data_IF_114935581419
#
_entry.id   IF_114935581419
#
_cell.length_a   1.000
_cell.length_b   1.000
_cell.length_c   1.000
_cell.angle_alpha   90.00
_cell.angle_beta   90.00
_cell.angle_gamma   90.00
#
_symmetry.space_group_name_H-M   'P 1'
#
loop_
_entity.id
_entity.type
_entity.pdbx_description
1 polymer ?
#
# COMPACT_ATOMS: atom_id res chain seq x y z
N UNK A 1 30.15 -16.11 -31.38
CA UNK A 1 30.46 -14.83 -31.35
C UNK A 1 29.46 -14.47 -32.74
N UNK A 2 28.46 -13.94 -32.57
CA UNK A 2 27.67 -13.05 -33.26
C UNK A 2 27.83 -11.95 -33.34
N UNK A 3 28.21 -10.60 -34.35
CA UNK A 3 29.23 -9.56 -34.69
C UNK A 3 28.00 -8.67 -33.63
N UNK A 4 28.40 -8.02 -33.50
CA UNK A 4 28.07 -6.39 -32.44
C UNK A 4 27.75 -5.76 -33.47
N UNK A 5 26.83 -5.46 -34.56
CA UNK A 5 26.47 -4.51 -35.60
C UNK A 5 25.91 -3.51 -34.49
N UNK A 6 26.35 -3.06 -33.75
CA UNK A 6 26.01 -1.63 -33.52
C UNK A 6 25.59 -0.51 -33.95
N UNK A 7 24.34 -0.32 -34.46
CA UNK A 7 23.58 0.25 -35.77
C UNK A 7 23.63 1.94 -35.13
N UNK A 8 24.99 2.45 -34.02
CA UNK A 8 25.01 3.97 -33.88
C UNK A 8 24.91 5.02 -35.10
N UNK A 9 23.82 5.72 -35.06
CA UNK A 9 23.50 6.25 -35.88
C UNK A 9 24.69 7.56 -35.91
N UNK A 10 25.03 7.72 -37.49
CA UNK A 10 26.79 8.26 -37.76
C UNK A 10 26.14 9.76 -37.39
N UNK A 11 24.71 9.89 -37.58
CA UNK A 11 24.15 11.38 -37.22
C UNK A 11 22.62 11.18 -37.95
N UNK A 12 21.47 12.23 -37.35
CA UNK A 12 20.63 12.26 -37.93
C UNK A 12 20.07 13.53 -38.74
N UNK A 13 19.36 13.39 -39.91
CA UNK A 13 18.83 14.08 -40.61
C UNK A 13 17.71 14.66 -40.44
N UNK A 14 17.63 16.69 -40.56
CA UNK A 14 15.92 16.95 -40.60
C UNK A 14 15.25 16.34 -40.90
N UNK A 15 13.62 15.76 -40.13
CA UNK A 15 12.91 14.71 -40.83
C UNK A 15 12.94 13.56 -39.75
N UNK A 16 14.02 13.12 -39.23
CA UNK A 16 14.46 11.95 -38.81
C UNK A 16 14.07 11.94 -36.93
N UNK A 17 13.26 10.91 -37.03
CA UNK A 17 12.60 10.32 -35.38
C UNK A 17 13.91 9.22 -34.95
N UNK A 18 13.94 9.65 -33.64
CA UNK A 18 15.10 8.55 -32.76
C UNK A 18 13.81 7.78 -31.71
N UNK A 19 13.52 6.27 -31.84
CA UNK A 19 13.15 5.87 -30.77
C UNK A 19 14.16 5.12 -30.24
N UNK A 20 14.36 4.88 -28.78
CA UNK A 20 15.94 4.40 -27.66
C UNK A 20 14.60 3.94 -27.21
N UNK A 21 14.62 2.44 -27.35
CA UNK A 21 13.58 1.43 -26.60
C UNK A 21 14.09 1.50 -25.04
N UNK A 22 13.70 1.73 -23.82
CA UNK A 22 14.03 1.32 -22.30
C UNK A 22 13.45 0.32 -21.76
N UNK A 23 14.05 -0.80 -21.30
CA UNK A 23 13.52 -2.02 -21.16
C UNK A 23 14.12 -2.45 -19.82
N UNK A 24 13.11 -2.66 -18.47
CA UNK A 24 13.59 -3.14 -17.29
C UNK A 24 12.45 -3.65 -16.46
N UNK A 25 13.43 -4.42 -15.72
CA UNK A 25 12.30 -5.29 -14.47
C UNK A 25 12.68 -4.19 -13.25
N UNK A 26 11.08 -3.72 -13.21
CA UNK A 26 9.85 -2.89 -11.97
C UNK A 26 10.68 -3.56 -10.81
N UNK A 27 11.10 -3.47 -9.46
CA UNK A 27 10.70 -3.04 -8.10
C UNK A 27 9.41 -3.42 -7.68
N UNK A 28 8.56 -2.60 -8.16
CA UNK A 28 6.89 -2.64 -7.93
C UNK A 28 6.10 -4.13 -8.47
N UNK A 29 7.03 -4.89 -7.74
CA UNK A 29 6.38 -6.27 -7.31
C UNK A 29 6.15 -6.43 -5.95
N UNK A 30 5.07 -7.19 -5.83
CA UNK A 30 4.36 -7.68 -4.88
C UNK A 30 5.11 -8.96 -4.48
N UNK A 31 6.28 -9.81 -5.01
CA UNK A 31 6.86 -10.89 -4.51
C UNK A 31 8.28 -10.08 -4.25
N UNK A 32 8.82 -9.28 -4.62
CA UNK A 32 10.25 -8.43 -4.00
C UNK A 32 9.69 -7.52 -2.63
N UNK A 33 8.80 -7.17 -2.65
CA UNK A 33 8.18 -6.33 -1.47
C UNK A 33 7.86 -7.42 -0.10
N UNK A 34 7.32 -8.82 -0.29
CA UNK A 34 7.00 -9.92 0.16
C UNK A 34 8.71 -10.13 0.77
N UNK A 35 9.59 -10.53 -0.28
CA UNK A 35 10.61 -11.12 0.14
C UNK A 35 11.39 -10.72 1.20
N UNK A 36 11.65 -8.94 0.83
CA UNK A 36 12.24 -8.12 1.28
C UNK A 36 11.59 -7.51 2.54
N UNK A 37 10.47 -7.30 2.77
CA UNK A 37 9.74 -7.44 3.97
C UNK A 37 10.01 -9.04 5.12
N UNK A 38 9.91 -9.74 4.43
CA UNK A 38 9.80 -11.19 5.37
C UNK A 38 12.09 -10.89 5.65
N UNK A 39 12.28 -10.63 4.85
CA UNK A 39 14.01 -10.65 5.37
C UNK A 39 14.34 -9.05 6.43
N UNK A 40 13.80 -8.27 6.69
CA UNK A 40 13.46 -7.06 7.12
C UNK A 40 13.49 -7.84 8.64
N UNK A 41 12.01 -8.56 8.65
CA UNK A 41 10.77 -9.11 9.71
C UNK A 41 11.77 -9.91 10.34
N UNK A 42 12.40 -10.92 9.71
CA UNK A 42 13.50 -12.06 10.47
C UNK A 42 14.79 -11.25 10.79
N UNK A 43 15.62 -10.56 10.66
CA UNK A 43 16.47 -9.50 11.05
C UNK A 43 15.86 -8.36 12.46
N UNK A 44 14.75 -8.08 12.51
CA UNK A 44 14.21 -7.78 13.78
C UNK A 44 14.31 -8.78 14.77
N UNK A 45 13.72 -9.58 14.45
CA UNK A 45 13.24 -11.24 15.00
C UNK A 45 14.91 -11.22 15.71
N UNK A 46 15.85 -11.94 15.31
CA UNK A 46 16.84 -11.89 15.64
C UNK A 46 18.04 -11.74 16.02
N UNK A 47 17.88 -10.22 16.15
CA UNK A 47 18.37 -9.30 16.32
C UNK A 47 17.66 -9.45 18.05
N UNK A 48 16.38 -9.36 18.45
CA UNK A 48 15.80 -9.21 19.75
C UNK A 48 15.91 -10.56 20.30
N UNK A 49 15.89 -11.79 19.78
CA UNK A 49 16.30 -12.60 20.37
C UNK A 49 18.18 -12.98 20.52
N UNK A 50 18.96 -12.82 20.38
CA UNK A 50 20.31 -12.60 21.02
C UNK A 50 20.11 -11.65 22.42
N UNK A 51 19.19 -11.30 23.23
CA UNK A 51 18.62 -10.84 24.51
C UNK A 51 17.88 -11.93 25.56
N UNK A 52 16.94 -12.89 24.86
CA UNK A 52 16.41 -13.98 25.58
C UNK A 52 16.56 -15.06 24.96
N UNK A 53 17.01 -16.20 25.21
CA UNK A 53 16.69 -17.66 25.29
C UNK A 53 17.93 -18.50 24.54
N UNK A 54 18.85 -18.83 25.62
CA UNK A 54 19.23 -20.24 25.68
C UNK A 54 17.60 -21.00 25.89
N UNK A 55 16.61 -21.35 25.30
CA UNK A 55 16.24 -22.90 25.90
C UNK A 55 15.33 -23.15 24.20
N UNK A 56 15.96 -24.39 24.03
CA UNK A 56 15.38 -24.95 23.17
C UNK A 56 13.55 -25.09 23.06
N UNK A 57 13.17 -25.09 22.05
CA UNK A 57 12.32 -25.44 21.13
C UNK A 57 11.71 -24.54 19.94
N UNK A 58 12.09 -24.56 18.88
CA UNK A 58 10.82 -24.53 17.54
C UNK A 58 12.79 -25.29 16.51
N UNK A 59 12.62 -26.42 16.62
CA UNK A 59 12.83 -27.47 15.59
C UNK A 59 11.54 -28.07 14.93
N UNK A 60 10.78 -27.55 13.85
CA UNK A 60 10.18 -28.19 13.25
C UNK A 60 9.84 -26.87 12.25
N UNK A 61 10.31 -26.58 11.21
CA UNK A 61 9.24 -26.35 10.16
C UNK A 61 10.60 -26.87 8.45
N UNK A 62 11.67 -27.67 8.69
CA UNK A 62 12.29 -27.95 7.31
C UNK A 62 11.87 -28.92 7.19
N UNK A 63 11.14 -29.95 6.54
CA UNK A 63 11.03 -31.21 5.95
C UNK A 63 11.92 -31.01 4.82
N UNK A 64 12.75 -31.23 4.77
CA UNK A 64 13.92 -31.87 3.24
C UNK A 64 12.45 -32.51 2.55
N UNK A 65 13.28 -32.45 1.00
CA UNK A 65 13.10 -33.12 0.10
C UNK A 65 14.10 -32.63 -0.85
N UNK A 66 15.52 -33.33 -0.86
CA UNK A 66 16.33 -33.01 -1.51
C UNK A 66 15.57 -34.45 -3.11
N UNK A 67 16.19 -33.67 -4.49
CA UNK A 67 16.87 -34.41 -4.86
C UNK A 67 17.53 -33.44 -6.18
N UNK A 68 18.87 -33.50 -6.22
CA UNK A 68 19.57 -32.93 -7.19
C UNK A 68 19.91 -32.12 -8.00
N UNK A 69 21.02 -30.74 -7.76
CA UNK A 69 22.25 -30.87 -8.52
C UNK A 69 23.45 -30.53 -7.63
N UNK A 70 24.57 -31.05 -8.05
CA UNK A 70 25.88 -31.16 -7.48
C UNK A 70 26.31 -29.71 -7.98
N UNK A 71 27.19 -29.11 -7.23
CA UNK A 71 28.52 -28.17 -7.76
C UNK A 71 29.14 -28.04 -7.01
N UNK A 72 30.60 -28.05 -7.36
CA UNK A 72 31.95 -28.33 -6.85
C UNK A 72 31.98 -27.08 -5.94
N UNK A 73 33.01 -27.35 -4.72
CA UNK A 73 34.32 -26.24 -4.32
C UNK A 73 34.91 -25.53 -4.84
N UNK A 74 35.30 -24.01 -4.97
CA UNK A 74 36.35 -24.03 -5.10
C UNK A 74 36.87 -22.87 -4.03
N UNK A 75 37.63 -23.55 -3.44
CA UNK A 75 38.07 -22.05 -2.30
C UNK A 75 39.06 -21.71 -3.60
N UNK A 76 39.69 -20.41 -2.86
CA UNK A 76 40.69 -19.61 -2.85
C UNK A 76 40.96 -18.92 -1.97
N UNK A 77 41.71 -18.99 -1.06
CA UNK A 77 42.48 -17.96 0.05
C UNK A 77 43.09 -16.50 -0.95
N UNK A 78 43.30 -15.90 -0.10
CA UNK A 78 43.82 -14.86 -0.22
C UNK A 78 44.59 -14.16 1.35
N UNK A 79 45.60 -14.09 1.92
CA UNK A 79 45.74 -13.52 3.51
C UNK A 79 46.31 -12.39 2.99
N UNK A 80 46.50 -11.77 4.60
CA UNK A 80 47.71 -10.90 4.79
C UNK A 80 47.65 -10.18 6.05
N UNK A 81 48.01 -10.60 7.05
CA UNK A 81 49.17 -10.13 8.10
C UNK A 81 48.73 -9.17 8.73
N UNK A 82 49.05 -9.68 10.49
CA UNK A 82 48.83 -8.91 11.54
C UNK A 82 50.31 -7.97 11.86
N UNK A 83 50.03 -6.52 12.38
CA UNK A 83 50.99 -6.02 13.13
C UNK A 83 50.20 -5.86 14.31
N UNK A 84 51.00 -6.22 15.08
CA UNK A 84 51.25 -5.46 16.72
C UNK A 84 52.23 -4.30 16.80
N UNK A 85 51.22 -3.52 17.98
CA UNK A 85 52.39 -2.60 18.23
C UNK A 85 51.44 -2.09 19.95
N UNK A 86 52.20 -2.67 20.84
CA UNK A 86 51.13 -2.19 22.24
C UNK A 86 51.75 -0.53 22.74
N UNK A 87 50.70 -0.40 23.73
CA UNK A 87 50.25 0.36 24.70
C UNK A 87 50.48 1.95 24.51
N UNK A 88 49.15 3.03 24.65
CA UNK A 88 49.43 3.51 26.27
C UNK A 88 47.88 4.34 25.79
N UNK A 89 47.12 4.47 26.89
CA UNK A 89 46.27 4.94 27.88
C UNK A 89 44.90 5.57 26.65
N UNK A 90 43.50 5.53 27.40
CA UNK A 90 42.26 6.23 27.86
C UNK A 90 41.78 6.78 26.04
N UNK A 91 40.85 5.76 25.90
CA UNK A 91 39.53 6.12 25.46
C UNK A 91 38.84 4.67 24.99
N UNK A 92 37.66 4.28 25.78
CA UNK A 92 37.12 3.11 24.96
C UNK A 92 36.08 3.68 24.06
N UNK A 93 36.58 4.16 22.79
CA UNK A 93 35.80 4.11 21.95
C UNK A 93 35.28 2.50 21.72
N UNK A 94 33.92 1.80 21.75
CA UNK A 94 33.26 0.76 21.04
C UNK A 94 33.53 0.91 20.16
N UNK A 95 34.51 0.10 18.90
CA UNK A 95 33.88 0.22 17.54
C UNK A 95 33.53 -1.10 17.36
N UNK A 96 32.23 -1.03 17.38
CA UNK A 96 31.23 -2.33 16.54
C UNK A 96 32.33 -2.89 15.49
N UNK A 97 32.97 -4.08 15.68
CA UNK A 97 32.96 -4.58 14.19
C UNK A 97 32.02 -4.63 13.34
N UNK A 98 31.64 -3.79 12.39
CA UNK A 98 30.80 -3.70 11.28
C UNK A 98 30.74 -5.50 10.80
N UNK A 99 30.03 -6.46 11.55
CA UNK A 99 29.60 -7.89 10.46
C UNK A 99 28.91 -7.51 9.35
N UNK A 100 29.99 -7.87 8.26
CA UNK A 100 29.97 -7.47 6.75
C UNK A 100 28.58 -7.92 6.47
N UNK A 101 27.24 -6.89 6.16
CA UNK A 101 25.97 -7.32 5.95
C UNK A 101 26.17 -7.98 4.84
N UNK A 102 25.97 -9.38 5.08
CA UNK A 102 25.86 -10.26 3.82
C UNK A 102 24.37 -9.56 3.19
N UNK A 103 24.87 -8.54 2.32
CA UNK A 103 23.15 -9.23 1.43
C UNK A 103 23.28 -9.76 0.91
N UNK A 104 21.85 -10.41 0.56
CA UNK A 104 21.80 -11.26 -0.07
C UNK A 104 21.74 -10.98 -1.59
N UNK A 105 21.89 -12.23 -2.66
CA UNK A 105 21.19 -11.53 -4.19
C UNK A 105 20.27 -12.34 -4.26
N UNK A 106 19.22 -11.41 -4.07
CA UNK A 106 17.52 -11.18 -3.98
C UNK A 106 17.89 -12.02 -5.56
N UNK A 107 17.08 -13.37 -6.18
CA UNK A 107 17.21 -13.59 -7.38
C UNK A 107 15.79 -12.97 -7.67
N UNK A 108 16.25 -11.82 -8.68
CA UNK A 108 15.14 -11.42 -9.16
C UNK A 108 13.86 -12.56 -10.12
N UNK A 109 13.30 -13.17 -9.19
CA UNK A 109 11.70 -14.04 -10.20
C UNK A 109 11.36 -12.70 -10.82
N UNK A 110 11.53 -13.11 -12.81
CA UNK A 110 11.46 -11.69 -13.67
C UNK A 110 9.89 -11.90 -13.27
N UNK A 111 8.81 -11.26 -13.80
CA UNK A 111 7.51 -11.35 -13.74
C UNK A 111 6.78 -9.78 -14.24
N UNK A 112 7.22 -8.73 -13.96
CA UNK A 112 7.09 -7.35 -14.50
C UNK A 112 8.13 -6.87 -15.26
N UNK A 113 7.82 -6.69 -16.32
CA UNK A 113 9.21 -5.88 -17.21
C UNK A 113 8.42 -4.88 -17.72
N UNK A 114 8.69 -3.20 -17.52
CA UNK A 114 8.58 -2.12 -17.98
C UNK A 114 9.50 -2.08 -19.06
N UNK A 115 8.39 -1.82 -20.29
CA UNK A 115 8.78 -1.65 -21.42
C UNK A 115 8.23 0.01 -21.94
N UNK A 116 9.46 1.16 -22.06
CA UNK A 116 9.33 2.47 -22.11
C UNK A 116 10.02 2.73 -23.38
N UNK A 117 9.59 4.29 -23.82
CA UNK A 117 10.78 4.41 -24.91
C UNK A 117 10.92 6.16 -25.21
N UNK A 118 12.05 6.23 -25.03
CA UNK A 118 12.59 8.02 -25.23
C UNK A 118 12.52 8.20 -27.02
N UNK A 119 11.60 8.92 -27.03
CA UNK A 119 11.44 9.67 -28.38
C UNK A 119 12.09 10.81 -29.02
N UNK A 120 13.01 10.69 -29.51
CA UNK A 120 13.44 12.14 -29.66
C UNK A 120 12.86 12.41 -31.30
N UNK A 121 11.58 13.44 -31.47
CA UNK A 121 11.59 13.93 -32.69
C UNK A 121 11.95 15.10 -33.13
N UNK A 122 12.90 14.66 -34.61
CA UNK A 122 13.63 15.50 -35.37
C UNK A 122 12.92 16.20 -36.43
N UNK A 123 11.56 15.84 -36.53
CA UNK A 123 10.67 16.38 -37.85
C UNK A 123 10.58 17.65 -38.01
N UNK A 124 10.48 18.88 -37.28
CA UNK A 124 10.38 19.95 -36.94
C UNK A 124 11.84 20.40 -37.20
N UNK A 125 12.97 20.15 -37.56
CA UNK A 125 14.00 20.98 -37.28
C UNK A 125 14.46 21.20 -38.61
N UNK A 126 15.68 22.27 -38.71
CA UNK A 126 16.22 22.30 -39.75
C UNK A 126 17.63 21.92 -39.88
N UNK A 127 18.07 21.51 -38.48
CA UNK A 127 19.21 21.11 -38.10
C UNK A 127 19.61 19.76 -38.13
N UNK A 128 21.01 19.07 -38.65
CA UNK A 128 21.04 18.04 -38.24
C UNK A 128 21.80 17.74 -36.87
N UNK A 129 21.28 16.35 -36.19
CA UNK A 129 22.09 15.93 -35.13
C UNK A 129 23.40 15.34 -34.83
N UNK A 130 24.57 15.67 -34.83
CA UNK A 130 25.51 15.11 -34.74
C UNK A 130 25.41 13.54 -33.93
N UNK A 131 26.51 12.86 -34.49
CA UNK A 131 26.53 11.18 -33.26
C UNK A 131 26.53 11.35 -32.07
N UNK A 132 27.61 12.31 -31.67
CA UNK A 132 28.14 12.90 -30.38
C UNK A 132 26.42 13.40 -29.68
N UNK A 133 25.73 13.74 -30.50
CA UNK A 133 24.16 14.28 -29.18
C UNK A 133 23.38 13.08 -29.45
N UNK A 134 23.47 12.23 -30.55
CA UNK A 134 22.77 11.07 -30.23
C UNK A 134 23.55 9.78 -29.35
N UNK A 135 24.79 10.12 -29.24
CA UNK A 135 25.44 9.36 -27.97
C UNK A 135 24.92 9.68 -26.56
N UNK A 136 25.09 11.31 -26.55
CA UNK A 136 24.96 11.95 -25.50
C UNK A 136 23.27 11.43 -25.29
N UNK A 137 22.55 11.51 -25.51
CA UNK A 137 20.79 11.09 -25.67
C UNK A 137 20.52 9.37 -24.89
N UNK A 138 21.41 8.76 -25.44
CA UNK A 138 21.23 7.81 -25.40
C UNK A 138 21.95 7.61 -23.77
N UNK A 139 23.27 7.70 -23.82
CA UNK A 139 23.72 7.85 -22.46
C UNK A 139 23.15 8.55 -21.26
N UNK A 140 22.34 9.73 -21.84
CA UNK A 140 21.06 10.07 -20.97
C UNK A 140 20.10 9.24 -20.77
N UNK A 141 19.67 8.36 -21.91
CA UNK A 141 18.68 7.11 -21.43
C UNK A 141 19.36 6.10 -20.30
N UNK A 142 20.29 5.80 -20.59
CA UNK A 142 21.08 4.70 -19.58
C UNK A 142 20.90 5.59 -17.99
N UNK A 143 21.48 6.48 -18.02
CA UNK A 143 21.03 7.28 -16.68
C UNK A 143 20.29 7.70 -16.43
N UNK A 144 18.80 7.91 -16.91
CA UNK A 144 17.94 8.08 -16.78
C UNK A 144 16.89 6.77 -15.90
N UNK A 145 17.19 5.38 -16.31
CA UNK A 145 16.78 4.40 -16.07
C UNK A 145 17.41 3.92 -15.34
N UNK A 146 18.58 4.10 -14.56
CA UNK A 146 19.18 3.90 -13.40
C UNK A 146 18.70 4.91 -12.30
N UNK A 147 18.15 5.86 -12.51
CA UNK A 147 17.75 6.81 -11.62
C UNK A 147 16.66 6.08 -11.14
N UNK A 148 15.51 6.25 -12.11
CA UNK A 148 14.67 5.48 -12.30
C UNK A 148 14.51 4.17 -11.25
N UNK A 149 15.30 2.97 -11.50
CA UNK A 149 15.55 1.79 -10.58
C UNK A 149 15.99 2.13 -9.50
N UNK A 150 16.90 3.16 -9.06
CA UNK A 150 16.83 3.45 -7.44
C UNK A 150 16.39 4.32 -6.81
N UNK A 151 15.39 4.78 -7.73
CA UNK A 151 14.30 5.58 -6.83
C UNK A 151 13.16 4.80 -6.57
N UNK A 152 12.72 3.54 -7.32
CA UNK A 152 12.01 2.36 -7.62
C UNK A 152 12.07 1.46 -5.84
N UNK A 153 13.75 1.18 -6.11
CA UNK A 153 13.83 0.65 -4.80
C UNK A 153 14.11 1.18 -3.42
N UNK A 154 14.65 2.34 -3.59
CA UNK A 154 14.47 2.94 -2.28
C UNK A 154 12.74 3.49 -1.96
N UNK A 155 11.88 3.39 -2.84
CA UNK A 155 10.41 3.66 -2.68
C UNK A 155 10.03 2.52 -1.87
N UNK A 156 10.45 1.21 -2.58
CA UNK A 156 10.19 0.00 -2.17
C UNK A 156 11.03 -0.48 -0.25
N UNK A 157 11.99 -0.08 -0.13
CA UNK A 157 12.87 -0.49 0.84
C UNK A 157 11.55 0.96 2.16
N UNK A 158 11.66 1.47 1.86
CA UNK A 158 10.23 3.01 2.71
C UNK A 158 9.42 2.09 2.64
N UNK A 159 8.15 1.55 1.68
CA UNK A 159 7.51 0.72 1.58
C UNK A 159 7.55 -0.77 3.14
N UNK A 160 8.71 -1.08 2.94
CA UNK A 160 8.44 -2.17 3.87
C UNK A 160 8.87 -1.86 5.19
N UNK A 161 9.66 -0.38 5.07
CA UNK A 161 9.93 0.13 6.38
C UNK A 161 8.54 0.34 6.90
N UNK A 162 7.80 0.86 6.34
CA UNK A 162 6.11 1.45 7.13
C UNK A 162 5.73 0.38 7.62
N UNK A 163 5.80 -0.79 6.65
CA UNK A 163 5.03 -2.07 7.02
C UNK A 163 5.33 -2.58 8.19
N UNK A 164 6.35 -2.75 8.66
CA UNK A 164 7.12 -3.14 9.63
C UNK A 164 6.71 -2.12 10.92
N UNK A 165 6.72 -0.77 10.99
CA UNK A 165 6.27 -0.11 12.24
C UNK A 165 4.80 -0.17 12.25
N UNK A 166 3.91 -0.84 11.00
CA UNK A 166 2.47 -1.20 11.33
C UNK A 166 2.62 -2.08 11.85
N UNK A 167 2.65 -3.37 11.62
CA UNK A 167 2.70 -4.42 12.44
C UNK A 167 3.89 -4.93 14.17
N UNK A 168 4.90 -3.93 13.92
CA UNK A 168 5.96 -4.13 15.32
C UNK A 168 6.17 -2.56 16.09
N UNK A 169 5.61 -1.53 15.75
CA UNK A 169 6.12 -0.29 16.05
C UNK A 169 5.09 0.06 16.52
N UNK A 170 5.05 2.04 16.72
CA UNK A 170 3.67 2.14 17.92
C UNK A 170 2.88 2.59 17.07
N UNK A 171 2.39 2.65 15.41
CA UNK A 171 0.99 2.45 14.98
C UNK A 171 0.57 0.86 15.31
N UNK A 172 1.05 -0.18 15.54
CA UNK A 172 0.54 -0.89 16.15
C UNK A 172 -0.48 -0.77 17.09
N UNK A 173 0.15 0.03 18.09
CA UNK A 173 -0.40 -0.28 19.61
C UNK A 173 -1.33 0.83 19.72
N UNK A 174 -1.35 1.95 18.33
CA UNK A 174 -2.32 2.83 17.95
C UNK A 174 -3.24 1.96 17.77
N UNK A 175 -3.24 1.56 16.71
CA UNK A 175 -4.54 0.25 16.04
C UNK A 175 -5.08 -0.81 17.19
N UNK A 176 -4.26 -1.37 17.78
CA UNK A 176 -4.84 -2.39 18.85
C UNK A 176 -6.01 -1.09 19.96
N UNK A 177 -4.86 -0.29 20.25
CA UNK A 177 -5.84 0.26 21.50
C UNK A 177 -7.05 1.27 20.72
N UNK A 178 -7.48 0.96 19.21
CA UNK A 178 -8.51 1.94 18.35
C UNK A 178 -9.48 0.47 18.49
N UNK A 179 -9.05 -0.76 18.20
CA UNK A 179 -9.85 -2.03 18.06
C UNK A 179 -10.88 -1.63 19.54
N UNK A 180 -9.59 -2.06 20.43
CA UNK A 180 -10.00 -1.93 21.90
C UNK A 180 -11.42 -1.09 22.41
N UNK A 181 -10.75 0.37 21.92
CA UNK A 181 -12.11 0.88 22.00
C UNK A 181 -13.22 0.94 21.19
N UNK A 182 -13.09 0.29 20.26
CA UNK A 182 -14.28 -0.02 19.14
C UNK A 182 -15.20 -1.33 19.71
N UNK A 183 -14.54 -2.43 20.55
CA UNK A 183 -15.32 -3.23 20.85
C UNK A 183 -15.70 -2.94 22.05
N UNK A 184 -14.99 -2.27 23.09
CA UNK A 184 -15.30 -1.86 24.20
C UNK A 184 -16.85 -0.78 24.16
N UNK A 185 -17.19 0.08 23.16
CA UNK A 185 -18.28 0.76 23.21
C UNK A 185 -19.38 1.07 24.05
N UNK A 186 -19.50 1.57 25.15
CA UNK A 186 -20.74 1.87 25.33
C UNK A 186 -21.79 2.20 25.15
N UNK A 187 -22.68 2.43 24.21
CA UNK A 187 -23.48 2.35 22.85
C UNK A 187 -24.45 3.56 24.09
N UNK A 188 -24.70 3.58 25.17
CA UNK A 188 -25.47 4.21 26.13
C UNK A 188 -24.76 5.41 26.23
N UNK A 189 -24.03 5.47 26.45
CA UNK A 189 -22.76 7.13 26.79
C UNK A 189 -22.90 7.62 25.14
N UNK A 190 -22.36 7.06 24.25
CA UNK A 190 -23.12 7.73 23.18
C UNK A 190 -23.91 8.32 22.72
N UNK A 191 -24.88 7.49 22.74
CA UNK A 191 -26.22 7.90 22.53
C UNK A 191 -26.46 9.07 23.34
N UNK A 192 -26.58 9.30 24.74
CA UNK A 192 -26.72 10.37 25.31
C UNK A 192 -25.91 11.33 25.08
N UNK A 193 -24.73 11.70 25.20
CA UNK A 193 -23.72 12.58 24.04
C UNK A 193 -24.24 13.26 22.81
N UNK A 194 -25.03 12.45 22.38
CA UNK A 194 -25.43 13.09 20.97
C UNK A 194 -26.98 13.27 20.65
N UNK A 195 -27.72 13.08 21.92
CA UNK A 195 -29.08 13.15 21.89
C UNK A 195 -29.67 14.48 21.51
N UNK A 196 -28.84 15.55 21.53
CA UNK A 196 -29.04 16.87 21.66
C UNK A 196 -28.67 17.81 19.82
N UNK A 197 -28.02 16.26 19.35
CA UNK A 197 -27.86 16.52 18.21
C UNK A 197 -28.53 15.76 17.18
N UNK A 198 -29.64 14.91 17.43
CA UNK A 198 -29.87 14.17 16.54
C UNK A 198 -31.10 14.72 16.73
N UNK A 199 -31.65 15.55 15.67
CA UNK A 199 -33.07 16.30 15.50
C UNK A 199 -34.14 15.21 15.24
N UNK A 200 -34.91 15.20 15.49
CA UNK A 200 -36.52 14.05 15.18
C UNK A 200 -36.55 14.23 13.51
N UNK A 201 -35.75 13.01 13.28
CA UNK A 201 -36.17 12.70 11.74
C UNK A 201 -37.25 11.89 11.81
N UNK A 202 -37.77 11.87 10.89
CA UNK A 202 -39.14 10.86 10.57
C UNK A 202 -38.31 9.16 10.60
N UNK A 203 -37.38 9.23 10.13
CA UNK A 203 -36.36 7.49 10.03
C UNK A 203 -36.44 7.14 11.52
N UNK A 204 -35.98 8.43 12.36
CA UNK A 204 -35.41 7.38 13.95
C UNK A 204 -36.95 7.38 14.48
N UNK A 205 -37.62 7.55 13.82
CA UNK A 205 -39.65 7.32 14.75
C UNK A 205 -39.78 5.67 14.16
N UNK A 206 -39.40 5.21 13.06
CA UNK A 206 -40.03 4.28 12.15
C UNK A 206 -38.47 3.07 12.62
N UNK A 207 -36.91 3.56 13.17
CA UNK A 207 -36.03 2.34 13.81
C UNK A 207 -35.13 3.10 14.78
N UNK A 208 -35.02 2.39 15.57
CA UNK A 208 -34.76 2.73 17.16
C UNK A 208 -33.23 2.51 16.63
N UNK A 209 -32.69 1.19 16.11
CA UNK A 209 -31.66 0.93 16.11
C UNK A 209 -30.72 2.29 14.68
N UNK A 210 -31.34 2.97 14.37
CA UNK A 210 -30.93 4.20 13.64
C UNK A 210 -30.82 5.12 14.29
N UNK A 211 -30.69 5.45 15.54
CA UNK A 211 -30.61 6.35 16.57
C UNK A 211 -29.03 5.81 17.17
N UNK A 212 -28.93 4.50 17.25
CA UNK A 212 -27.54 4.06 17.65
C UNK A 212 -26.69 3.85 16.91
N UNK A 213 -26.85 3.53 15.49
CA UNK A 213 -26.19 3.75 14.62
C UNK A 213 -25.50 5.33 14.18
N UNK A 214 -26.32 6.13 13.94
CA UNK A 214 -25.94 7.57 13.90
C UNK A 214 -25.24 8.45 15.00
N UNK A 215 -25.48 7.91 15.99
CA UNK A 215 -25.02 8.03 17.06
C UNK A 215 -23.57 8.09 17.30
N UNK A 216 -23.34 6.48 16.88
CA UNK A 216 -21.92 5.65 16.68
C UNK A 216 -21.27 6.47 15.47
N UNK A 217 -21.88 6.80 14.26
CA UNK A 217 -20.87 7.58 13.26
C UNK A 217 -20.76 8.66 13.35
N UNK A 218 -21.54 10.10 14.48
CA UNK A 218 -20.96 11.09 14.88
C UNK A 218 -19.94 10.98 15.75
N UNK A 219 -19.53 9.91 16.76
CA UNK A 219 -18.31 9.73 17.32
C UNK A 219 -17.39 9.07 16.23
N UNK A 220 -17.83 8.18 14.90
CA UNK A 220 -16.39 8.04 14.32
C UNK A 220 -16.25 9.61 13.53
N UNK A 221 -16.85 10.12 13.21
CA UNK A 221 -16.71 11.33 12.63
C UNK A 221 -15.85 12.16 13.59
N UNK A 222 -16.54 12.46 14.66
CA UNK A 222 -15.31 13.20 15.57
C UNK A 222 -14.18 12.49 15.60
N UNK A 223 -13.61 11.20 15.61
CA UNK A 223 -12.41 10.56 15.73
C UNK A 223 -11.58 10.57 14.38
N UNK A 224 -12.26 10.56 13.24
CA UNK A 224 -11.58 11.02 11.67
C UNK A 224 -11.00 12.84 11.99
N UNK A 225 -12.05 13.82 12.24
CA UNK A 225 -11.21 14.84 12.63
C UNK A 225 -10.27 15.28 13.38
N UNK A 226 -10.46 14.63 14.60
CA UNK A 226 -9.14 14.47 15.24
C UNK A 226 -7.86 13.76 14.52
N UNK A 227 -7.91 12.55 14.32
CA UNK A 227 -6.86 12.16 13.46
C UNK A 227 -6.42 12.37 11.98
N UNK A 228 -7.00 12.87 11.40
CA UNK A 228 -6.96 13.16 10.15
C UNK A 228 -5.43 13.18 9.81
N UNK A 229 -4.39 13.78 10.41
CA UNK A 229 -3.16 13.23 9.78
C UNK A 229 -2.77 11.96 9.68
N UNK A 230 -3.17 10.97 10.36
CA UNK A 230 -2.90 9.18 10.67
C UNK A 230 -4.02 8.75 9.75
N UNK A 231 -5.24 9.73 8.66
CA UNK A 231 -5.90 9.07 7.54
C UNK A 231 -5.26 9.55 6.18
N UNK A 232 -4.69 10.90 6.51
CA UNK A 232 -3.77 11.10 5.36
C UNK A 232 -2.14 10.57 5.16
N UNK A 233 -1.77 9.67 5.94
CA UNK A 233 -0.46 8.74 6.42
C UNK A 233 -0.64 7.46 5.37
N UNK A 234 -2.23 7.44 5.09
CA UNK A 234 -2.56 6.13 3.82
C UNK A 234 -1.64 6.47 2.65
N UNK A 235 -1.20 7.92 2.33
CA UNK A 235 -0.69 7.74 1.14
C UNK A 235 1.06 7.44 1.18
N UNK A 236 1.02 7.29 2.23
CA UNK A 236 2.52 6.25 1.96
C UNK A 236 2.49 5.49 1.55
N UNK A 237 1.52 4.73 1.72
CA UNK A 237 1.46 3.08 0.84
C UNK A 237 0.80 3.40 -0.37
N UNK A 238 2.26 3.05 -0.85
CA UNK A 238 2.83 3.29 -2.47
C UNK A 238 2.24 1.89 -3.46
N UNK A 239 2.48 0.58 -2.21
CA UNK A 239 2.20 -0.44 -3.43
C UNK A 239 0.91 -1.20 -2.44
N UNK A 240 0.08 -1.97 -3.32
CA UNK A 240 -1.31 -2.52 -2.75
C UNK A 240 -0.87 -3.85 -2.30
N UNK A 241 -0.42 -4.21 -0.82
CA UNK A 241 -0.10 -5.45 -0.29
C UNK A 241 -1.10 -6.16 0.51
N UNK A 242 -2.38 -5.54 0.72
CA UNK A 242 -3.47 -6.34 1.35
C UNK A 242 -4.88 -5.83 0.59
N UNK A 243 -6.10 -6.36 0.37
CA UNK A 243 -6.97 -7.03 -0.06
C UNK A 243 -7.74 -5.65 0.68
N UNK A 244 -7.76 -6.20 2.14
CA UNK A 244 -8.70 -4.95 2.87
C UNK A 244 -8.35 -3.19 3.16
N UNK A 245 -7.41 -3.08 2.81
CA UNK A 245 -7.07 -1.92 2.35
C UNK A 245 -7.31 -1.36 1.35
N UNK A 246 -8.03 -2.20 0.07
CA UNK A 246 -8.47 -1.49 -1.07
C UNK A 246 -10.08 -1.80 -1.02
N UNK A 247 -10.76 -2.66 -0.20
CA UNK A 247 -12.35 -2.69 -0.29
C UNK A 247 -12.71 -1.93 0.97
N UNK A 248 -11.43 -1.12 1.91
CA UNK A 248 -12.19 -0.09 2.76
C UNK A 248 -12.00 1.06 2.24
N UNK A 249 -10.83 1.42 1.56
CA UNK A 249 -10.64 2.46 0.19
C UNK A 249 -12.21 3.09 -0.67
N UNK A 250 -12.27 1.76 -1.52
CA UNK A 250 -13.13 1.56 -2.80
C UNK A 250 -14.64 1.78 -1.97
N UNK A 251 -14.95 1.37 -0.78
CA UNK A 251 -15.96 1.61 0.15
C UNK A 251 -16.33 2.37 0.60
N UNK A 252 -15.80 3.36 0.94
CA UNK A 252 -15.30 4.85 1.22
C UNK A 252 -16.11 5.61 0.46
N UNK A 253 -15.24 5.67 -0.82
CA UNK A 253 -15.27 6.08 -2.12
C UNK A 253 -16.79 5.95 -2.09
N UNK A 254 -17.32 4.83 -2.46
CA UNK A 254 -18.44 4.75 -2.88
C UNK A 254 -19.74 5.68 -2.21
N UNK A 255 -19.61 5.07 -0.84
CA UNK A 255 -20.39 5.80 0.48
C UNK A 255 -20.41 7.05 0.20
N UNK A 256 -19.48 7.49 -0.15
CA UNK A 256 -19.51 9.34 -0.22
C UNK A 256 -19.56 9.59 -1.65
N UNK A 257 -20.06 9.41 -2.76
CA UNK A 257 -20.38 9.15 -3.72
C UNK A 257 -19.21 10.08 -4.50
N UNK A 258 -17.97 9.85 -4.22
CA UNK A 258 -16.93 10.63 -4.65
C UNK A 258 -16.94 9.56 -6.34
N UNK A 259 -16.39 10.45 -7.19
CA UNK A 259 -16.64 10.12 -8.93
C UNK A 259 -15.55 8.46 -8.70
N UNK A 260 -15.93 7.41 -9.00
CA UNK A 260 -15.51 6.35 -8.63
C UNK A 260 -15.24 5.90 -10.59
N UNK A 261 -16.04 6.63 -11.49
CA UNK A 261 -15.68 6.17 -12.77
C UNK A 261 -14.21 6.13 -13.49
N UNK A 262 -13.58 6.04 -12.50
CA UNK A 262 -11.97 6.27 -13.11
C UNK A 262 -11.48 4.51 -13.15
N UNK A 263 -12.33 3.72 -11.85
CA UNK A 263 -11.95 2.50 -11.76
C UNK A 263 -12.79 1.51 -11.91
N UNK A 264 -11.79 0.71 -12.78
CA UNK A 264 -12.65 -0.18 -13.68
C UNK A 264 -12.21 -1.60 -12.77
N UNK A 265 -12.94 -2.10 -11.94
CA UNK A 265 -12.76 -2.95 -10.63
C UNK A 265 -12.87 -4.49 -11.22
N UNK A 266 -13.72 -4.79 -12.49
CA UNK A 266 -14.21 -6.07 -13.26
C UNK A 266 -12.93 -7.52 -13.36
N UNK A 267 -12.07 -7.07 -13.54
CA UNK A 267 -10.87 -7.95 -13.56
C UNK A 267 -9.54 -7.68 -12.73
N UNK A 268 -9.15 -6.91 -12.58
CA UNK A 268 -7.82 -6.34 -11.16
C UNK A 268 -7.79 -5.10 -11.48
N UNK A 269 -7.14 -4.30 -10.04
CA UNK A 269 -6.52 -2.81 -10.13
C UNK A 269 -5.11 -2.77 -10.65
N UNK A 270 -4.91 -2.25 -11.11
CA UNK A 270 -3.59 -1.75 -12.05
C UNK A 270 -2.70 -0.89 -10.83
N UNK A 271 -1.32 -0.87 -10.76
CA UNK A 271 -0.39 -0.20 -9.94
C UNK A 271 -0.69 1.52 -10.22
N UNK A 272 -1.62 1.67 -10.84
CA UNK A 272 -1.73 2.92 -12.01
C UNK A 272 -3.23 3.35 -10.98
N UNK A 273 -4.18 2.82 -11.33
CA UNK A 273 -5.64 2.99 -10.64
C UNK A 273 -5.08 2.99 -8.75
N UNK A 274 -4.67 2.01 -8.29
CA UNK A 274 -3.79 2.33 -6.83
C UNK A 274 -3.56 3.51 -6.74
N UNK A 275 -2.78 3.96 -7.33
CA UNK A 275 -2.12 5.33 -7.50
C UNK A 275 -2.94 6.68 -6.98
N UNK A 276 -3.99 5.90 -7.95
CA UNK A 276 -5.18 7.23 -8.13
C UNK A 276 -5.86 7.03 -6.95
N UNK A 277 -6.46 6.19 -6.80
CA UNK A 277 -7.10 5.73 -5.42
C UNK A 277 -6.79 6.42 -4.05
N UNK A 278 -5.53 6.53 -3.52
CA UNK A 278 -4.33 7.24 -3.02
C UNK A 278 -4.23 8.65 -3.04
N UNK A 279 -4.23 9.35 -4.33
CA UNK A 279 -3.87 10.68 -4.15
C UNK A 279 -5.25 11.09 -3.96
N UNK A 280 -6.21 10.43 -4.15
CA UNK A 280 -7.65 11.57 -3.90
C UNK A 280 -7.75 11.30 -2.78
N UNK A 281 -7.01 10.73 -1.51
CA UNK A 281 -6.94 10.98 -0.38
C UNK A 281 -6.52 12.51 0.33
N UNK A 282 -7.42 13.47 -0.50
CA UNK A 282 -6.81 15.26 -0.10
C UNK A 282 -8.02 15.57 0.72
N UNK A 283 -7.34 16.80 1.17
CA UNK A 283 -8.90 17.89 1.79
C UNK A 283 -9.93 18.13 1.10
N UNK A 284 -10.77 17.55 0.38
CA UNK A 284 -11.59 17.09 -0.07
C UNK A 284 -12.23 16.01 0.29
N UNK A 285 -11.44 15.33 0.39
CA UNK A 285 -11.71 14.06 0.81
C UNK A 285 -12.04 13.88 2.10
N UNK A 286 -11.60 14.77 2.71
CA UNK A 286 -11.60 14.84 4.61
C UNK A 286 -12.97 15.53 5.00
N UNK A 287 -13.01 16.71 4.06
CA UNK A 287 -13.91 17.60 3.99
C UNK A 287 -15.69 16.76 3.95
N UNK A 288 -15.33 15.84 3.03
CA UNK A 288 -16.36 14.93 2.60
C UNK A 288 -16.52 14.20 3.70
N UNK A 289 -15.70 13.21 4.19
CA UNK A 289 -15.82 12.72 5.55
C UNK A 289 -16.50 13.11 6.75
N UNK A 290 -16.16 14.05 7.11
CA UNK A 290 -16.04 14.63 7.92
C UNK A 290 -17.44 15.61 8.37
N UNK A 291 -18.32 16.01 7.23
CA UNK A 291 -19.17 16.62 6.36
C UNK A 291 -20.65 15.30 6.28
N UNK A 292 -20.51 14.26 5.97
CA UNK A 292 -21.03 13.11 5.49
C UNK A 292 -21.94 12.88 6.65
N UNK A 293 -23.37 12.87 5.88
CA UNK A 293 -24.74 12.51 6.51
C UNK A 293 -25.47 11.22 5.81
N UNK A 294 -24.78 10.32 6.35
CA UNK A 294 -25.56 8.91 5.96
C UNK A 294 -27.16 9.36 5.75
N UNK A 295 -27.83 9.45 6.38
CA UNK A 295 -29.16 9.70 6.89
C UNK A 295 -30.04 10.58 5.57
N UNK A 296 -29.58 11.61 5.65
CA UNK A 296 -30.08 12.72 4.45
C UNK A 296 -29.28 12.21 3.46
N UNK A 297 -28.46 11.74 2.59
CA UNK A 297 -28.17 11.08 1.84
C UNK A 297 -28.50 9.59 1.22
N UNK A 298 -29.18 9.06 2.27
CA UNK A 298 -29.45 7.74 1.70
C UNK A 298 -31.63 7.99 1.89
N UNK A 299 -31.64 8.99 2.76
CA UNK A 299 -32.85 9.01 2.45
C UNK A 299 -33.11 10.17 1.18
N UNK A 300 -32.37 10.55 0.42
CA UNK A 300 -33.10 11.56 -0.94
C UNK A 300 -32.82 10.58 -1.87
N UNK A 301 -32.21 9.30 -1.74
CA UNK A 301 -32.15 8.48 -3.26
C UNK A 301 -32.92 7.62 -3.64
N UNK A 302 -33.42 6.93 -4.49
CA UNK A 302 -34.07 5.92 -4.74
C UNK A 302 -33.92 5.02 -4.22
N UNK A 303 -34.60 3.83 -3.73
CA UNK A 303 -34.40 2.48 -3.38
C UNK A 303 -33.70 1.89 -4.23
N UNK A 304 -33.85 1.89 -5.45
CA UNK A 304 -32.92 1.32 -6.54
C UNK A 304 -31.69 1.87 -6.78
N UNK A 305 -31.24 2.76 -6.10
CA UNK A 305 -29.68 3.40 -6.12
C UNK A 305 -29.43 2.83 -4.81
N UNK A 306 -30.21 2.82 -3.72
CA UNK A 306 -29.31 2.19 -2.37
C UNK A 306 -28.97 0.74 -2.61
N UNK A 307 -30.14 -0.18 -3.13
CA UNK A 307 -29.87 -1.40 -3.39
C UNK A 307 -28.50 -1.41 -3.95
N UNK A 308 -28.16 -0.85 -5.48
CA UNK A 308 -27.40 -0.64 -6.56
C UNK A 308 -26.02 -0.28 -5.55
N UNK A 309 -26.00 0.46 -4.52
CA UNK A 309 -24.30 0.36 -4.02
C UNK A 309 -24.26 -0.59 -3.08
N UNK A 310 -25.28 -1.35 -2.48
CA UNK A 310 -25.16 -2.76 -1.57
C UNK A 310 -25.13 -3.76 -2.44
N UNK A 311 -25.44 -3.91 -3.37
CA UNK A 311 -24.68 -4.98 -5.00
C UNK A 311 -23.53 -4.60 -5.60
N UNK A 312 -22.93 -3.17 -5.32
CA UNK A 312 -21.87 -3.51 -5.76
C UNK A 312 -20.80 -3.33 -4.34
N UNK A 313 -20.74 -3.47 -3.31
CA UNK A 313 -20.35 -3.87 -1.88
C UNK A 313 -20.20 -5.13 -1.82
N UNK A 314 -21.55 -6.10 -2.03
CA UNK A 314 -21.40 -7.39 -2.02
C UNK A 314 -20.03 -7.81 -3.02
N UNK A 315 -20.56 -7.39 -4.51
CA UNK A 315 -19.65 -7.45 -5.50
C UNK A 315 -18.27 -7.68 -5.27
N UNK A 316 -17.96 -6.81 -4.41
CA UNK A 316 -16.23 -6.05 -4.18
C UNK A 316 -15.88 -7.34 -3.29
N UNK A 317 -16.62 -7.37 -2.68
CA UNK A 317 -15.96 -8.45 -1.14
C UNK A 317 -15.69 -9.79 -2.03
N UNK A 318 -16.42 -10.38 -3.06
CA UNK A 318 -16.54 -11.66 -3.52
C UNK A 318 -15.34 -11.73 -4.68
N UNK A 319 -14.65 -10.49 -4.88
CA UNK A 319 -13.04 -10.53 -5.84
C UNK A 319 -12.15 -10.96 -5.37
N UNK A 320 -11.49 -12.18 -5.62
CA UNK A 320 -10.56 -12.68 -4.80
C UNK A 320 -9.35 -12.67 -6.13
N UNK A 321 -9.27 -11.82 -6.79
CA UNK A 321 -8.68 -11.92 -8.33
C UNK A 321 -7.14 -12.02 -7.80
N UNK A 322 -6.91 -11.36 -6.49
CA UNK A 322 -5.47 -11.02 -6.37
C UNK A 322 -4.67 -12.51 -5.48
N UNK A 323 -3.90 -12.80 -5.20
CA UNK A 323 -3.05 -13.42 -3.86
C UNK A 323 -2.01 -12.76 -3.02
N UNK A 324 -2.71 -12.32 -2.18
CA UNK A 324 -1.69 -12.11 -1.30
C UNK A 324 -1.49 -12.72 -0.46
N UNK A 325 0.00 -12.35 0.38
CA UNK A 325 0.64 -13.63 0.88
C UNK A 325 -0.14 -13.37 2.77
N UNK A 326 -0.63 -14.37 3.35
CA UNK A 326 -1.53 -14.23 4.39
C UNK A 326 -0.99 -13.48 5.30
N UNK A 327 0.44 -13.14 5.64
CA UNK A 327 0.56 -12.40 6.94
C UNK A 327 0.92 -11.08 6.41
N UNK A 328 0.04 -10.58 4.99
CA UNK A 328 0.61 -9.27 4.78
C UNK A 328 -1.19 -8.71 4.86
N UNK A 329 -2.05 -9.69 4.79
CA UNK A 329 -3.64 -9.37 4.90
C UNK A 329 -3.93 -8.84 6.20
N UNK A 330 -2.89 -9.27 6.82
CA UNK A 330 -3.10 -8.84 8.58
C UNK A 330 -2.76 -7.30 9.13
N UNK A 331 -2.02 -7.03 8.02
CA UNK A 331 -1.48 -5.20 7.97
C UNK A 331 -2.21 -4.42 8.50
N UNK A 332 -2.67 -3.61 8.85
CA UNK A 332 -3.42 -2.41 8.05
C UNK A 332 -3.01 -1.31 9.03
N UNK A 333 -2.98 0.05 8.62
CA UNK A 333 -2.89 1.26 9.48
C UNK A 333 -3.84 2.11 10.12
N UNK A 334 -3.45 2.80 11.07
CA UNK A 334 -4.74 3.23 11.98
C UNK A 334 -5.63 3.93 11.13
N UNK A 335 -5.46 4.61 9.94
CA UNK A 335 -6.53 5.29 9.10
C UNK A 335 -7.25 4.45 8.40
N UNK A 336 -6.76 3.17 7.66
CA UNK A 336 -7.39 2.36 7.21
C UNK A 336 -8.74 1.31 8.47
N UNK A 337 -8.10 1.36 9.98
CA UNK A 337 -8.62 0.68 10.72
C UNK A 337 -9.78 1.59 11.16
N UNK A 338 -10.02 3.14 11.10
CA UNK A 338 -10.98 3.60 11.41
C UNK A 338 -11.74 4.16 10.43
N UNK A 339 -11.62 3.86 9.03
CA UNK A 339 -12.07 3.87 7.73
C UNK A 339 -12.92 3.35 7.54
N UNK A 340 -11.97 1.47 7.86
CA UNK A 340 -13.06 0.05 7.89
C UNK A 340 -14.28 0.37 9.16
N UNK A 341 -14.30 0.64 10.22
CA UNK A 341 -15.18 1.01 11.38
C UNK A 341 -16.39 2.03 10.63
N UNK A 342 -16.15 3.01 10.45
CA UNK A 342 -16.48 4.31 9.26
C UNK A 342 -17.85 3.53 8.52
N UNK A 343 -16.99 2.89 7.71
CA UNK A 343 -17.69 1.88 6.49
C UNK A 343 -18.77 0.57 7.24
N UNK A 344 -18.87 0.36 8.07
CA UNK A 344 -19.47 -0.84 8.64
C UNK A 344 -20.86 0.15 9.35
N UNK A 345 -20.16 1.26 9.85
CA UNK A 345 -21.58 1.77 10.73
C UNK A 345 -22.13 2.65 9.47
N UNK A 346 -21.74 3.05 8.26
CA UNK A 346 -22.27 3.72 7.54
C UNK A 346 -23.45 2.63 6.70
N UNK A 347 -22.85 1.54 6.66
CA UNK A 347 -23.41 0.60 5.78
C UNK A 347 -24.88 -0.25 7.01
N UNK A 348 -24.63 -0.32 8.38
CA UNK A 348 -25.71 -0.51 9.04
C UNK A 348 -26.74 0.32 8.73
N UNK A 349 -26.14 1.62 8.76
CA UNK A 349 -27.22 2.61 8.42
C UNK A 349 -27.92 2.62 6.90
N UNK A 350 -27.16 2.68 6.16
CA UNK A 350 -27.79 1.80 4.72
C UNK A 350 -29.09 0.94 4.84
N UNK A 351 -28.31 -0.78 5.74
CA UNK A 351 -29.42 -1.06 5.20
C UNK A 351 -30.69 -0.90 6.26
N UNK A 352 -30.62 -0.22 7.44
CA UNK A 352 -31.68 0.30 7.72
C UNK A 352 -32.98 1.09 6.97
N UNK A 353 -32.26 1.82 6.69
CA UNK A 353 -32.86 3.10 5.53
C UNK A 353 -33.68 1.83 4.02
N UNK A 354 -32.87 1.28 3.93
CA UNK A 354 -33.40 0.33 2.93
C UNK A 354 -34.53 -0.09 3.42
N UNK A 355 -34.63 -0.75 4.57
CA UNK A 355 -35.54 -1.23 5.11
C UNK A 355 -36.93 -0.63 5.31
N UNK A 356 -37.07 0.68 5.48
CA UNK A 356 -38.04 1.80 6.12
C UNK A 356 -38.38 1.96 4.75
N UNK A 357 -37.66 2.28 3.63
CA UNK A 357 -38.40 2.51 2.37
C UNK A 357 -38.84 1.53 2.10
N UNK A 358 -38.50 0.24 2.04
CA UNK A 358 -39.04 -1.13 1.59
C UNK A 358 -40.72 -1.20 2.39
N UNK A 359 -40.89 -1.04 3.18
CA UNK A 359 -41.62 -1.05 4.28
C UNK A 359 -43.10 0.01 4.09
N UNK A 360 -42.43 1.43 3.46
CA UNK A 360 -43.61 2.18 2.69
C UNK A 360 -44.00 1.62 1.18
N UNK A 361 -43.02 0.60 0.74
CA UNK A 361 -43.58 0.65 -0.43
C UNK A 361 -44.29 -0.46 -0.40
N UNK A 362 -44.66 -1.22 0.70
CA UNK A 362 -45.58 -2.16 1.04
C UNK A 362 -46.58 -2.12 1.80
N UNK A 363 -46.80 -0.31 1.87
CA UNK A 363 -48.16 0.05 3.04
C UNK A 363 -48.58 1.12 2.10
N UNK A 364 -48.17 1.05 1.11
CA UNK A 364 -48.95 1.92 -0.29
C UNK A 364 -49.31 1.50 -1.62
#
# INVERSE_FOLDING_TARGET
MEKENMFLYSYMKPGDFLSIPIIYYTHYNMNFLNELYIFKKNNILNNNTNVYNNNEDNKEFYGHNNDSAKKESMQNDYNDEMIETKEDNKNEVFVLKNKKCIQPELKCIDENKVEMCLCFDNRGSTNKIKKKEIINIIHFSYFLITRIFLYEKKAIENQVNFMIENEYGEEKHCIDNLNDKINNLKYDNIINKYKNVLADHYYFKESNELIKYVSLFLWIQKKISKNEKKIYQIKMIKVEYNRKILFTLFTTYLLLEYDYSYFTFLKSIDSYEWTQLIFHINKYFMEKLIMFNPVICFEEKEISKLQHINNLIDKLSLVKNKKYPNHMENMTTYGITLLNFFNQVSLNILNEVIKIKENELTTT
#
